data_IF_327422350138
#
_entry.id   IF_327422350138
#
_cell.length_a   1.000
_cell.length_b   1.000
_cell.length_c   1.000
_cell.angle_alpha   90.00
_cell.angle_beta   90.00
_cell.angle_gamma   90.00
#
_symmetry.space_group_name_H-M   'P 1'
#
loop_
_entity.id
_entity.type
_entity.pdbx_description
1 polymer ?
#
# COMPACT_ATOMS: atom_id res chain seq x y z
N UNK A 1 23.40 -5.15 9.54
CA UNK A 1 23.07 -4.50 8.25
C UNK A 1 21.77 -4.88 8.58
N UNK A 2 21.27 -3.45 7.79
CA UNK A 2 19.42 -2.78 7.72
C UNK A 2 19.08 -3.97 7.00
N UNK A 3 17.83 -4.65 7.69
CA UNK A 3 16.92 -5.65 7.21
C UNK A 3 15.67 -4.62 5.93
N UNK A 4 15.29 -5.26 4.73
CA UNK A 4 14.62 -5.28 4.17
C UNK A 4 12.75 -5.33 4.60
N UNK A 5 11.84 -4.29 4.79
CA UNK A 5 10.67 -4.53 5.77
C UNK A 5 9.82 -4.08 4.58
N UNK A 6 9.29 -5.89 3.34
CA UNK A 6 8.60 -5.33 2.56
C UNK A 6 7.01 -5.36 2.85
N UNK A 7 6.18 -4.62 2.28
CA UNK A 7 4.89 -4.37 2.42
C UNK A 7 4.22 -4.45 1.21
N UNK A 8 3.39 -5.63 1.08
CA UNK A 8 2.96 -5.92 -0.15
C UNK A 8 1.22 -6.39 -0.12
N UNK A 9 0.62 -6.05 -0.91
CA UNK A 9 -1.24 -6.44 -0.59
C UNK A 9 -0.99 -8.04 -0.65
N UNK A 10 -0.65 -8.89 -1.32
CA UNK A 10 -0.06 -10.43 -1.33
C UNK A 10 1.25 -10.71 -1.46
N UNK A 11 1.05 -11.77 -0.53
CA UNK A 11 2.66 -12.42 0.04
C UNK A 11 2.56 -13.89 -0.37
N UNK A 12 1.55 -14.33 -0.47
CA UNK A 12 2.13 -15.95 -0.42
C UNK A 12 1.20 -16.45 -2.65
N UNK A 13 1.39 -17.21 -3.17
CA UNK A 13 1.17 -17.58 -4.67
C UNK A 13 -0.02 -17.86 -3.91
N UNK A 14 -1.30 -17.91 -5.15
CA UNK A 14 -2.81 -18.28 -5.31
C UNK A 14 -2.34 -19.89 -5.40
N UNK A 15 -3.22 -20.36 -4.73
CA UNK A 15 -3.27 -22.07 -5.57
C UNK A 15 -4.13 -22.12 -6.62
N UNK A 16 -3.46 -22.55 -7.47
CA UNK A 16 -4.48 -22.28 -9.02
C UNK A 16 -4.94 -21.75 -9.58
N UNK A 17 -4.94 -20.40 -9.54
CA UNK A 17 -5.27 -19.71 -10.31
C UNK A 17 -3.63 -18.69 -11.47
N UNK A 18 -3.60 -17.93 -12.54
CA UNK A 18 -2.49 -17.30 -13.27
C UNK A 18 -2.18 -16.03 -11.92
N UNK A 19 -0.76 -16.68 -11.58
CA UNK A 19 -0.37 -15.59 -10.45
C UNK A 19 0.30 -14.69 -10.41
N UNK A 20 -0.16 -13.39 -9.84
CA UNK A 20 0.55 -12.51 -9.74
C UNK A 20 2.12 -11.92 -9.94
N UNK A 21 2.41 -11.36 -11.02
CA UNK A 21 3.33 -11.26 -11.79
C UNK A 21 4.51 -10.63 -11.21
N UNK A 22 3.82 -9.83 -9.89
CA UNK A 22 4.42 -8.48 -8.92
C UNK A 22 5.31 -9.52 -7.77
N UNK A 23 4.63 -11.11 -7.58
CA UNK A 23 5.33 -12.36 -6.27
C UNK A 23 6.25 -12.43 -6.82
N UNK A 24 6.51 -13.00 -7.50
CA UNK A 24 8.09 -13.55 -8.01
C UNK A 24 9.16 -12.86 -8.35
N UNK A 25 8.83 -11.14 -8.59
CA UNK A 25 9.77 -10.43 -8.59
C UNK A 25 10.10 -10.03 -7.25
N UNK A 26 9.15 -9.62 -6.04
CA UNK A 26 9.49 -9.18 -5.10
C UNK A 26 10.30 -10.23 -3.83
N UNK A 27 9.85 -11.69 -4.48
CA UNK A 27 10.62 -12.51 -3.35
C UNK A 27 11.84 -13.02 -4.21
N UNK A 28 12.64 -12.67 -5.31
CA UNK A 28 13.64 -12.19 -6.05
C UNK A 28 14.35 -11.19 -5.27
N UNK A 29 13.85 -10.11 -4.72
CA UNK A 29 14.28 -8.93 -4.44
C UNK A 29 14.83 -9.69 -3.11
N UNK A 30 14.38 -10.19 -2.75
CA UNK A 30 13.74 -10.49 -0.89
C UNK A 30 15.54 -11.82 -0.79
N UNK A 31 15.46 -12.58 -1.65
CA UNK A 31 16.30 -13.72 -1.47
C UNK A 31 17.76 -12.61 -1.37
N UNK A 32 17.95 -12.00 -2.47
CA UNK A 32 19.39 -10.82 -2.23
C UNK A 32 19.32 -10.06 -1.02
N UNK A 33 18.33 -9.87 -0.30
CA UNK A 33 17.98 -9.16 0.85
C UNK A 33 17.60 -9.58 1.91
N UNK A 34 18.27 -9.56 3.17
CA UNK A 34 17.67 -9.83 4.35
C UNK A 34 16.63 -9.19 4.89
N UNK A 35 15.27 -9.87 5.32
CA UNK A 35 14.73 -9.27 5.94
C UNK A 35 12.90 -9.79 5.93
N UNK A 36 12.16 -9.16 6.38
CA UNK A 36 11.13 -9.03 6.37
C UNK A 36 9.86 -8.88 5.16
N UNK A 37 8.78 -9.79 5.39
CA UNK A 37 7.42 -9.81 3.98
C UNK A 37 6.45 -9.65 4.23
N UNK A 38 5.27 -8.64 4.88
CA UNK A 38 4.44 -8.84 5.39
C UNK A 38 3.00 -8.58 3.94
N UNK A 39 1.76 -9.63 4.35
CA UNK A 39 0.60 -9.12 3.37
C UNK A 39 -0.28 -10.18 3.71
N UNK A 40 -1.26 -10.22 2.75
CA UNK A 40 -2.19 -11.15 2.72
C UNK A 40 -1.98 -12.39 1.85
N UNK A 41 -2.23 -13.40 2.52
CA UNK A 41 -2.41 -14.38 1.88
C UNK A 41 -2.99 -15.27 0.72
N UNK A 42 -3.93 -14.46 0.41
CA UNK A 42 -5.11 -14.48 -0.55
C UNK A 42 -6.23 -15.73 0.20
N UNK A 43 -6.24 -16.13 1.39
CA UNK A 43 -7.32 -16.81 2.27
C UNK A 43 -8.30 -15.72 3.21
N UNK A 44 -9.55 -16.22 2.62
CA UNK A 44 -11.19 -14.84 3.27
C UNK A 44 -11.15 -15.89 4.72
N UNK A 45 -11.25 -15.76 5.98
CA UNK A 45 -11.42 -16.47 6.88
C UNK A 45 -12.85 -16.53 6.81
N UNK A 46 -12.95 -17.86 7.90
CA UNK A 46 -14.94 -18.39 7.75
C UNK A 46 -14.93 -17.63 9.08
N UNK A 47 -16.02 -16.28 8.51
CA UNK A 47 -16.67 -15.23 9.76
C UNK A 47 -15.77 -14.65 10.13
N UNK A 48 -16.14 -13.54 11.31
CA UNK A 48 -15.21 -12.28 11.30
C UNK A 48 -14.73 -12.71 12.61
N UNK A 49 -14.65 -13.73 13.20
CA UNK A 49 -14.33 -13.92 14.25
C UNK A 49 -12.60 -14.61 13.96
N UNK A 50 -11.23 -13.65 14.58
CA UNK A 50 -10.10 -13.99 13.88
C UNK A 50 -9.86 -14.20 12.81
N UNK A 51 -8.21 -13.77 12.52
CA UNK A 51 -7.38 -13.72 10.91
C UNK A 51 -6.49 -14.83 11.35
N UNK A 52 -6.91 -16.01 10.64
CA UNK A 52 -5.74 -16.92 10.63
C UNK A 52 -4.05 -16.44 10.13
N UNK A 53 -4.01 -16.20 10.38
CA UNK A 53 -1.99 -15.61 10.72
C UNK A 53 -0.77 -17.01 10.58
N UNK A 54 -0.11 -16.86 9.32
CA UNK A 54 0.63 -17.61 9.22
C UNK A 54 2.31 -17.18 8.88
N UNK A 55 3.34 -17.89 9.47
CA UNK A 55 4.62 -17.37 9.65
C UNK A 55 5.27 -18.74 8.79
N UNK A 56 5.94 -17.71 7.93
CA UNK A 56 7.02 -18.55 7.19
C UNK A 56 8.22 -18.34 7.49
N UNK A 57 9.61 -19.08 7.57
CA UNK A 57 10.61 -18.68 7.69
C UNK A 57 11.78 -19.32 6.27
N UNK A 58 12.39 -18.54 5.64
CA UNK A 58 13.56 -19.05 4.50
C UNK A 58 14.68 -18.72 5.09
N UNK A 59 15.65 -18.91 4.09
CA UNK A 59 17.06 -18.91 4.42
C UNK A 59 17.77 -17.67 4.28
N UNK A 60 17.22 -16.68 3.39
CA UNK A 60 16.88 -14.95 3.41
C UNK A 60 15.95 -14.28 4.15
N UNK A 61 14.87 -14.28 4.34
CA UNK A 61 13.84 -13.59 4.72
C UNK A 61 12.66 -14.54 5.77
N UNK A 62 11.86 -13.74 6.63
CA UNK A 62 10.39 -14.36 6.84
C UNK A 62 9.83 -13.92 6.46
N UNK A 63 8.26 -14.81 6.53
CA UNK A 63 7.08 -13.63 5.90
C UNK A 63 5.77 -14.11 6.65
N UNK A 64 4.96 -13.00 7.32
CA UNK A 64 4.11 -12.88 8.12
C UNK A 64 2.99 -12.59 7.20
N UNK A 65 2.15 -13.32 6.80
CA UNK A 65 0.67 -13.17 5.99
C UNK A 65 -0.60 -13.61 7.14
N UNK A 66 -1.66 -13.31 6.38
CA UNK A 66 -2.87 -13.25 7.09
C UNK A 66 -3.87 -13.14 6.15
N UNK A 67 -5.07 -14.08 6.51
CA UNK A 67 -6.33 -14.08 5.91
C UNK A 67 -6.89 -12.99 6.26
N UNK A 68 -7.88 -12.20 5.07
CA UNK A 68 -8.81 -11.24 5.29
C UNK A 68 -10.09 -11.75 5.81
N UNK A 69 -11.10 -11.13 6.85
CA UNK A 69 -12.00 -11.41 6.65
C UNK A 69 -12.91 -10.96 6.19
N UNK A 70 -14.16 -11.59 6.13
CA UNK A 70 -15.03 -11.62 4.63
C UNK A 70 -15.24 -9.81 4.49
N UNK A 71 -15.26 -8.98 5.50
CA UNK A 71 -15.82 -7.75 5.93
C UNK A 71 -14.82 -6.69 5.23
N UNK A 72 -13.63 -7.37 5.24
CA UNK A 72 -12.32 -6.81 4.86
C UNK A 72 -11.78 -6.81 3.03
N UNK A 73 -12.68 -7.90 3.15
CA UNK A 73 -12.49 -8.73 1.14
C UNK A 73 -13.83 -7.82 0.66
N UNK A 74 -14.84 -7.92 1.35
CA UNK A 74 -15.75 -6.91 0.45
C UNK A 74 -15.59 -5.49 0.45
N UNK A 75 -14.82 -5.10 1.31
CA UNK A 75 -14.77 -3.48 1.51
C UNK A 75 -13.79 -3.11 1.64
N UNK A 76 -13.29 -3.49 1.82
CA UNK A 76 -11.45 -3.28 1.69
C UNK A 76 -11.49 -3.64 0.20
N UNK A 77 -11.21 -4.77 -0.33
CA UNK A 77 -10.02 -5.52 -1.38
C UNK A 77 -11.32 -5.05 -2.55
N UNK A 78 -12.44 -5.85 -2.73
CA UNK A 78 -13.60 -5.40 -3.62
C UNK A 78 -13.70 -4.08 -3.70
N UNK A 79 -14.14 -3.59 -2.34
CA UNK A 79 -14.72 -2.11 -2.11
C UNK A 79 -13.81 -1.68 -2.88
N UNK A 80 -13.06 -0.57 -1.79
CA UNK A 80 -12.31 0.72 -2.19
C UNK A 80 -11.34 0.00 -2.94
N UNK A 81 -10.68 -0.74 -2.95
CA UNK A 81 -9.72 -1.27 -4.10
C UNK A 81 -9.71 -1.38 -5.26
N UNK A 82 -11.03 -2.16 -5.64
CA UNK A 82 -11.55 -2.13 -6.92
C UNK A 82 -12.87 -1.55 -7.71
N UNK A 83 -13.35 -0.90 -6.56
CA UNK A 83 -14.21 -0.54 -7.36
C UNK A 83 -14.05 1.57 -6.73
N UNK A 84 -13.15 1.90 -6.17
CA UNK A 84 -12.64 3.07 -6.31
C UNK A 84 -11.28 3.78 -6.80
N UNK A 85 -10.37 2.68 -6.15
CA UNK A 85 -8.83 3.28 -6.62
C UNK A 85 -8.68 2.62 -7.97
N UNK A 86 -8.81 1.54 -7.84
CA UNK A 86 -8.22 0.83 -9.15
C UNK A 86 -8.68 1.46 -10.57
N UNK A 87 -10.39 1.66 -10.92
CA UNK A 87 -11.08 2.53 -11.92
C UNK A 87 -10.23 3.92 -11.72
N UNK A 88 -9.56 4.77 -11.31
CA UNK A 88 -9.06 6.20 -10.74
C UNK A 88 -7.85 5.98 -11.12
N UNK A 89 -7.40 4.88 -10.94
CA UNK A 89 -5.32 5.11 -11.23
C UNK A 89 -5.24 4.24 -12.69
N UNK A 90 -6.61 4.00 -13.26
CA UNK A 90 -6.69 3.91 -14.58
C UNK A 90 -7.15 4.47 -15.29
N UNK A 91 -8.15 5.66 -15.25
CA UNK A 91 -8.37 6.99 -15.89
C UNK A 91 -9.95 6.15 -16.39
N UNK A 92 -10.28 5.52 -15.47
CA UNK A 92 -11.84 5.43 -15.63
C UNK A 92 -12.93 5.61 -14.39
N UNK A 93 -13.00 7.09 -14.08
CA UNK A 93 -13.93 7.78 -12.92
C UNK A 93 -15.27 7.43 -12.97
N UNK A 94 -15.80 7.03 -14.42
CA UNK A 94 -17.15 6.81 -14.49
C UNK A 94 -17.43 5.41 -14.01
N UNK A 95 -16.14 4.58 -13.50
CA UNK A 95 -16.57 3.47 -13.04
C UNK A 95 -16.28 3.36 -11.74
N UNK A 96 -16.27 4.21 -11.01
CA UNK A 96 -16.72 4.43 -9.31
C UNK A 96 -17.57 3.97 -8.83
N UNK A 97 -17.62 3.38 -8.17
CA UNK A 97 -18.73 2.74 -6.90
C UNK A 97 -18.01 2.95 -5.15
N UNK A 98 -18.37 4.45 -5.02
CA UNK A 98 -18.14 4.56 -3.68
C UNK A 98 -19.22 4.52 -2.53
N UNK A 99 -18.73 4.02 -1.41
CA UNK A 99 -19.77 3.91 0.06
C UNK A 99 -18.23 4.17 1.04
N UNK A 100 -18.96 4.72 2.18
CA UNK A 100 -18.53 5.05 3.27
C UNK A 100 -17.45 4.19 3.94
N UNK A 101 -17.95 3.16 4.16
CA UNK A 101 -17.42 1.77 4.45
C UNK A 101 -16.55 1.61 3.97
N UNK A 102 -16.37 2.02 2.80
CA UNK A 102 -14.91 1.44 1.71
C UNK A 102 -13.79 1.71 2.29
N UNK A 103 -13.71 3.38 2.28
CA UNK A 103 -12.41 3.76 2.96
C UNK A 103 -12.15 3.26 4.35
N UNK A 104 -13.46 3.78 5.00
CA UNK A 104 -13.52 3.40 7.04
C UNK A 104 -12.24 1.92 6.46
N UNK A 105 -12.71 0.83 6.08
CA UNK A 105 -12.64 -0.48 6.17
C UNK A 105 -10.86 -0.60 5.61
N UNK A 106 -10.49 -0.18 4.78
CA UNK A 106 -8.90 -0.05 4.25
C UNK A 106 -8.41 0.88 5.12
N UNK A 107 -8.59 2.11 5.55
CA UNK A 107 -8.21 2.60 6.53
C UNK A 107 -7.97 1.86 7.86
N UNK A 108 -8.67 1.11 8.18
CA UNK A 108 -8.71 -0.22 9.46
C UNK A 108 -7.63 -0.76 8.75
N UNK A 109 -7.56 -1.61 7.83
CA UNK A 109 -6.70 -2.49 7.57
C UNK A 109 -5.53 -1.95 7.52
N UNK A 110 -4.86 -0.83 6.83
CA UNK A 110 -3.99 -0.28 6.83
C UNK A 110 -3.53 -0.14 8.35
N UNK A 111 -3.89 0.40 9.43
CA UNK A 111 -3.81 0.29 10.66
C UNK A 111 -3.09 -0.43 11.34
N UNK A 112 -3.91 -1.61 11.29
CA UNK A 112 -3.28 -3.64 11.42
C UNK A 112 -2.39 -3.92 10.95
N UNK A 113 -2.18 -3.24 9.59
CA UNK A 113 -0.74 -3.79 8.94
C UNK A 113 0.01 -2.81 9.46
N UNK A 114 0.31 -1.41 9.86
CA UNK A 114 0.94 -0.82 10.47
C UNK A 114 1.41 -1.22 11.64
N UNK A 115 0.40 -2.09 12.65
CA UNK A 115 0.52 -2.61 13.82
C UNK A 115 1.30 -3.70 14.01
N UNK A 116 1.32 -4.54 13.08
CA UNK A 116 1.85 -6.02 12.58
C UNK A 116 2.93 -5.73 12.67
N UNK A 117 3.75 -4.68 11.50
CA UNK A 117 4.89 -4.39 11.44
C UNK A 117 5.62 -3.33 12.66
N UNK A 118 5.16 -2.44 13.20
CA UNK A 118 5.32 -2.03 14.60
C UNK A 118 5.77 -2.90 15.59
N UNK A 119 5.21 -4.46 15.57
CA UNK A 119 5.40 -5.41 16.77
C UNK A 119 7.11 -5.79 16.07
N UNK A 120 7.56 -5.62 15.15
CA UNK A 120 8.78 -6.49 14.35
C UNK A 120 9.80 -5.28 14.07
N UNK A 121 9.34 -4.51 13.31
CA UNK A 121 10.34 -2.92 12.64
C UNK A 121 11.90 -2.67 13.83
N UNK A 122 12.98 -2.76 13.58
CA UNK A 122 13.98 -2.31 14.55
C UNK A 122 14.32 -1.21 13.84
N UNK A 123 15.20 0.10 14.39
CA UNK A 123 15.54 1.25 13.93
C UNK A 123 16.31 1.21 12.74
N UNK A 124 17.14 0.11 12.39
CA UNK A 124 17.36 0.70 11.06
C UNK A 124 17.15 -0.07 9.71
N UNK A 125 15.96 -0.97 10.43
CA UNK A 125 15.26 -1.31 8.76
C UNK A 125 14.96 -0.07 8.22
N UNK A 126 14.39 -0.69 6.73
CA UNK A 126 14.14 0.16 5.69
C UNK A 126 12.82 -0.59 4.87
N UNK A 127 11.86 0.15 5.35
CA UNK A 127 10.21 -0.07 4.53
C UNK A 127 10.37 0.22 3.41
N UNK A 128 9.67 -0.83 2.20
CA UNK A 128 9.42 -0.56 1.03
C UNK A 128 7.89 -1.33 0.85
N UNK A 129 6.95 -0.34 1.03
CA UNK A 129 5.56 -0.31 0.60
C UNK A 129 5.28 -0.63 -0.65
N UNK A 130 4.56 -1.54 -1.56
CA UNK A 130 4.65 -1.88 -2.78
C UNK A 130 2.91 -1.81 -2.79
N UNK A 131 2.46 -0.64 -3.58
CA UNK A 131 1.27 -0.50 -4.72
C UNK A 131 0.25 -0.29 -3.33
N UNK A 132 -1.10 0.57 -4.45
CA UNK A 132 -2.00 1.90 -3.10
C UNK A 132 -3.07 1.13 -2.39
N UNK A 133 -2.78 -0.45 -2.40
CA UNK A 133 -3.51 -0.92 -1.40
C UNK A 133 -3.01 -0.68 0.21
N UNK A 134 -1.56 -0.80 0.27
CA UNK A 134 -1.21 -0.08 1.66
C UNK A 134 -0.53 1.10 1.83
N UNK A 135 -0.96 2.05 0.88
CA UNK A 135 -0.47 3.28 0.75
C UNK A 135 -0.54 4.43 2.19
N UNK A 136 -1.04 3.80 3.10
CA UNK A 136 -1.46 4.67 4.28
C UNK A 136 -0.44 4.06 5.60
N UNK A 137 0.29 3.12 4.78
CA UNK A 137 1.45 2.13 5.93
C UNK A 137 2.40 2.99 6.17
N UNK A 138 2.81 3.69 5.59
CA UNK A 138 4.42 4.50 5.94
C UNK A 138 3.69 5.44 6.12
N UNK A 139 3.19 6.51 6.15
CA UNK A 139 2.23 8.01 6.93
C UNK A 139 1.85 7.35 8.37
N UNK A 140 1.10 6.32 8.86
CA UNK A 140 0.69 5.77 10.25
C UNK A 140 1.73 5.46 10.84
N UNK A 141 2.79 4.69 10.01
CA UNK A 141 4.33 4.22 10.78
C UNK A 141 5.05 5.90 11.05
N UNK A 142 5.12 6.65 10.25
CA UNK A 142 5.60 8.03 10.55
C UNK A 142 5.11 9.01 11.63
N UNK A 143 3.59 8.65 11.43
CA UNK A 143 2.87 9.23 13.01
C UNK A 143 3.31 8.56 14.28
N UNK A 144 3.18 7.56 14.59
CA UNK A 144 3.60 6.60 15.58
C UNK A 144 5.29 6.34 15.98
N UNK A 145 5.89 7.97 15.57
CA UNK A 145 7.09 7.98 15.58
C UNK A 145 8.11 7.11 14.70
N UNK A 146 7.78 6.36 13.78
CA UNK A 146 9.03 5.41 13.77
C UNK A 146 9.77 6.41 12.46
N UNK A 147 11.11 6.18 13.03
CA UNK A 147 12.34 7.39 12.08
C UNK A 147 12.25 6.29 10.65
N UNK A 148 12.41 5.11 10.57
CA UNK A 148 13.13 4.23 9.71
C UNK A 148 12.72 5.00 7.92
N UNK A 149 13.69 4.46 7.27
CA UNK A 149 13.29 4.84 5.78
C UNK A 149 12.21 4.44 5.28
N UNK A 150 11.30 5.00 4.49
CA UNK A 150 10.56 4.21 3.77
C UNK A 150 10.29 5.14 2.34
N UNK A 151 10.06 3.86 1.89
CA UNK A 151 10.08 3.79 0.38
C UNK A 151 8.31 3.11 -0.05
N UNK A 152 8.13 4.18 -1.32
CA UNK A 152 6.56 3.49 -1.67
C UNK A 152 7.25 3.16 -3.08
N UNK A 153 6.39 2.41 -3.99
CA UNK A 153 6.21 2.25 -5.38
C UNK A 153 4.85 1.28 -5.84
N UNK A 154 4.22 2.40 -6.52
CA UNK A 154 2.92 2.87 -7.47
C UNK A 154 3.16 1.75 -8.58
N UNK A 155 2.61 0.42 -8.80
CA UNK A 155 2.89 -0.73 -9.86
C UNK A 155 1.34 -0.21 -10.79
N UNK A 156 0.81 0.66 -10.65
CA UNK A 156 -0.45 0.97 -11.34
C UNK A 156 0.33 2.39 -12.11
N UNK A 157 -1.10 2.90 -12.90
CA UNK A 157 -0.55 4.18 -13.65
C UNK A 157 -0.62 5.41 -12.70
N UNK A 158 -0.10 6.46 -12.44
CA UNK A 158 -0.28 7.20 -11.35
C UNK A 158 -1.28 8.67 -12.23
N UNK A 159 -3.18 8.66 -12.07
CA UNK A 159 -3.91 9.17 -12.98
C UNK A 159 -3.55 10.87 -12.97
N UNK A 160 -3.82 11.64 -13.95
CA UNK A 160 -3.97 12.95 -13.78
C UNK A 160 -4.40 13.61 -12.60
N UNK A 161 -4.17 14.71 -12.04
CA UNK A 161 -5.09 15.04 -10.79
C UNK A 161 -6.42 15.67 -11.27
N UNK A 162 -6.76 16.01 -11.91
CA UNK A 162 -8.24 16.00 -12.38
C UNK A 162 -9.09 14.90 -12.08
N UNK A 163 -8.52 13.45 -12.40
CA UNK A 163 -8.96 12.11 -12.06
C UNK A 163 -8.98 11.77 -11.00
N UNK A 164 -7.77 12.34 -10.30
CA UNK A 164 -7.47 11.94 -9.05
C UNK A 164 -8.81 12.46 -7.50
N UNK A 165 -9.13 13.76 -8.47
CA UNK A 165 -10.28 14.28 -7.52
C UNK A 165 -11.63 13.78 -7.45
N UNK A 166 -11.68 12.92 -8.31
CA UNK A 166 -12.84 12.04 -8.29
C UNK A 166 -12.99 11.35 -6.89
N UNK A 167 -11.69 11.04 -6.12
CA UNK A 167 -11.38 9.80 -5.09
C UNK A 167 -11.86 11.27 -3.96
N UNK A 168 -13.01 11.17 -3.02
CA UNK A 168 -13.01 11.69 -1.97
C UNK A 168 -12.18 11.67 -0.88
N UNK A 169 -11.90 10.91 -0.88
CA UNK A 169 -10.12 11.29 0.01
C UNK A 169 -8.64 11.82 -0.55
N UNK A 170 -8.69 12.07 -1.81
CA UNK A 170 -7.62 12.07 -2.45
C UNK A 170 -6.58 13.30 -1.78
N UNK A 171 -7.14 13.83 -0.58
CA UNK A 171 -5.86 15.11 -0.21
C UNK A 171 -5.22 13.92 1.22
N UNK A 172 -6.12 12.97 1.39
CA UNK A 172 -5.57 11.89 2.68
C UNK A 172 -4.62 11.10 1.77
N UNK A 173 -4.52 10.28 0.51
CA UNK A 173 -4.09 9.87 -0.54
C UNK A 173 -2.60 10.36 -0.35
N UNK A 174 -2.65 11.89 -0.85
CA UNK A 174 -1.43 12.97 -1.53
C UNK A 174 -0.51 13.22 0.09
N UNK A 175 -1.46 13.22 0.86
CA UNK A 175 -0.60 13.51 2.29
C UNK A 175 0.15 12.20 2.69
N UNK A 176 -0.64 10.99 2.35
CA UNK A 176 0.16 9.79 2.67
C UNK A 176 0.97 9.77 1.88
N UNK A 177 1.45 9.95 0.67
CA UNK A 177 2.75 10.07 -0.64
C UNK A 177 3.66 10.75 -0.07
N UNK A 178 3.19 12.35 0.54
CA UNK A 178 3.84 12.47 1.12
C UNK A 178 4.90 12.56 1.86
N UNK A 179 4.36 11.81 3.23
CA UNK A 179 5.05 11.01 4.32
C UNK A 179 6.32 9.68 3.98
N UNK A 180 6.49 9.81 2.62
CA UNK A 180 6.94 8.66 1.86
C UNK A 180 8.59 9.36 1.85
N UNK A 181 9.63 8.72 2.12
CA UNK A 181 10.95 9.71 1.88
C UNK A 181 11.74 9.42 0.53
N UNK A 182 10.68 8.45 -0.69
CA UNK A 182 11.00 7.80 -2.00
C UNK A 182 9.70 7.35 -2.44
N UNK A 183 9.24 8.22 -3.54
CA UNK A 183 8.20 7.63 -4.13
C UNK A 183 8.82 6.81 -5.62
N UNK A 184 8.46 5.95 -5.98
CA UNK A 184 8.83 5.07 -7.06
C UNK A 184 7.13 5.24 -8.01
N UNK A 185 7.53 5.29 -9.54
CA UNK A 185 6.64 4.91 -10.78
C UNK A 185 7.22 3.90 -11.48
N UNK A 186 6.20 3.94 -12.23
CA UNK A 186 6.53 2.77 -13.28
C UNK A 186 7.09 3.52 -14.77
N UNK A 187 6.39 4.89 -14.76
CA UNK A 187 7.31 6.04 -16.39
C UNK A 187 7.05 7.14 -15.90
N UNK A 188 7.62 8.12 -16.53
CA UNK A 188 7.88 9.49 -16.39
C UNK A 188 6.61 10.29 -16.08
N UNK A 189 5.60 9.55 -17.39
CA UNK A 189 4.30 9.80 -17.39
C UNK A 189 4.01 9.93 -15.76
N UNK A 190 3.80 9.09 -15.03
CA UNK A 190 2.95 9.20 -13.68
C UNK A 190 4.01 10.13 -12.72
N UNK A 191 5.03 10.08 -13.22
CA UNK A 191 5.83 10.74 -12.00
C UNK A 191 5.47 12.26 -12.54
N UNK A 192 5.20 13.34 -13.74
CA UNK A 192 4.70 14.22 -14.49
C UNK A 192 3.44 14.50 -13.21
N UNK A 193 2.71 13.44 -13.88
CA UNK A 193 1.03 13.26 -13.15
C UNK A 193 1.13 13.88 -11.64
N UNK A 194 1.87 13.30 -10.97
CA UNK A 194 2.25 13.30 -9.92
C UNK A 194 2.56 14.50 -9.41
N UNK A 195 3.62 15.02 -9.86
CA UNK A 195 4.24 16.51 -9.73
C UNK A 195 3.27 17.55 -9.85
N UNK A 196 2.71 17.54 -11.53
CA UNK A 196 1.54 18.23 -11.47
C UNK A 196 0.56 18.89 -10.43
N UNK A 197 -0.06 17.76 -9.77
CA UNK A 197 -0.82 17.71 -8.71
C UNK A 197 -0.28 17.98 -7.38
N UNK A 198 0.82 17.29 -7.26
CA UNK A 198 1.37 17.78 -6.17
C UNK A 198 1.79 19.16 -5.59
N UNK A 199 2.34 19.88 -6.77
CA UNK A 199 2.34 21.27 -7.03
C UNK A 199 0.88 22.08 -6.15
N UNK A 200 -0.23 21.64 -5.91
CA UNK A 200 -1.05 22.09 -5.47
C UNK A 200 -1.27 22.40 -3.68
N UNK A 201 -0.94 21.23 -3.40
CA UNK A 201 -0.68 21.18 -1.80
C UNK A 201 0.66 21.89 -1.41
N UNK A 202 1.60 22.56 -1.97
CA UNK A 202 2.83 23.96 -1.79
C UNK A 202 1.70 25.05 -1.26
N UNK A 203 1.81 25.63 -0.35
CA UNK A 203 1.64 26.76 -0.19
C UNK A 203 1.73 27.49 -0.95
N UNK A 204 1.18 28.37 -2.08
CA UNK A 204 1.23 29.37 -2.86
C UNK A 204 2.44 30.31 -1.99
N UNK A 205 3.45 30.46 -1.96
CA UNK A 205 4.42 31.61 -1.26
C UNK A 205 3.90 33.12 -2.07
N UNK A 206 3.35 33.65 -0.71
CA UNK A 206 2.91 35.28 -0.98
C UNK A 206 4.15 35.60 -2.65
N UNK A 207 3.51 35.68 -3.55
CA UNK A 207 4.37 36.52 -4.31
C UNK A 207 5.06 37.80 -4.08
N UNK A 208 6.08 38.12 -3.71
CA UNK A 208 6.83 39.39 -2.98
C UNK A 208 6.57 39.77 -4.16
N UNK A 209 5.99 40.98 -3.94
CA UNK A 209 6.16 42.19 -4.52
C UNK A 209 7.08 42.68 -4.11
#
# INVERSE_FOLDING_TARGET
>A
MSRLIMLSNRCEPERGQRGDPLLPVLHAVLKKHSGLWFGWNGEIAAGNKQRKARFFSQSSYQQYSWALTPNEYDNFYQGYIHQVLWPVFHNRPDLIHYKKEYFTTWKNYNHDVKTRVAAKIEPDDVVWVQDYHLLFAGKLLKEDGYANRCGFFLHQPFPPGDVLRSVPEHDGLMQALFSYDLLGFQSSGDVNNFLAYALRFLPRGAAGG
#
